data_IF_903252393874
#
_entry.id   IF_903252393874
#
_cell.length_a   1.000
_cell.length_b   1.000
_cell.length_c   1.000
_cell.angle_alpha   90.00
_cell.angle_beta   90.00
_cell.angle_gamma   90.00
#
_symmetry.space_group_name_H-M   'P 1'
#
loop_
_entity.id
_entity.type
_entity.pdbx_description
1 polymer ?
#
# COMPACT_ATOMS: atom_id res chain seq x y z
N UNK A 1 21.77 -14.94 16.43
CA UNK A 1 21.89 -13.89 17.45
C UNK A 1 20.89 -12.96 17.23
N UNK A 2 19.63 -13.25 17.87
CA UNK A 2 18.71 -12.07 17.57
C UNK A 2 18.19 -11.82 18.83
N UNK A 3 18.52 -11.80 19.85
CA UNK A 3 17.72 -12.07 21.01
C UNK A 3 17.72 -10.42 21.47
N UNK A 4 16.58 -9.70 21.61
CA UNK A 4 15.98 -8.73 21.77
C UNK A 4 16.04 -7.69 20.78
N UNK A 5 15.03 -7.83 19.80
CA UNK A 5 14.31 -6.73 19.29
C UNK A 5 13.62 -5.53 20.86
N UNK A 6 14.59 -4.47 20.68
CA UNK A 6 13.95 -3.70 21.59
C UNK A 6 12.63 -3.25 20.76
N UNK A 7 11.73 -3.41 21.29
CA UNK A 7 10.26 -3.00 21.15
C UNK A 7 10.39 -1.24 21.01
N UNK A 8 9.94 -0.75 20.24
CA UNK A 8 10.06 0.98 19.99
C UNK A 8 8.72 1.01 20.89
N UNK A 9 8.70 1.85 21.96
CA UNK A 9 7.57 2.50 22.79
C UNK A 9 7.23 3.36 22.68
N UNK A 10 6.42 3.04 20.86
CA UNK A 10 5.86 4.59 20.31
C UNK A 10 4.23 4.73 20.90
N UNK A 11 4.46 6.22 21.24
CA UNK A 11 2.67 6.60 21.52
C UNK A 11 1.46 6.04 20.83
N UNK A 12 1.51 5.77 19.38
CA UNK A 12 0.66 5.65 18.65
C UNK A 12 0.36 4.17 18.55
N UNK A 13 1.46 3.16 19.13
CA UNK A 13 1.24 2.10 19.06
C UNK A 13 0.59 1.66 20.53
N UNK A 14 0.54 2.09 21.86
CA UNK A 14 -0.31 2.54 22.59
C UNK A 14 -1.78 2.60 22.42
N UNK A 15 -1.45 3.64 21.86
CA UNK A 15 -3.35 4.32 21.11
C UNK A 15 -4.07 3.21 20.32
N UNK A 16 -3.49 3.06 19.26
CA UNK A 16 -4.00 1.73 18.61
C UNK A 16 -4.30 0.65 19.30
N UNK A 17 -3.30 0.20 20.28
CA UNK A 17 -3.89 -1.53 20.37
C UNK A 17 -4.37 -1.15 21.78
N UNK A 18 -4.58 -0.21 22.13
CA UNK A 18 -5.83 0.12 23.16
C UNK A 18 -7.20 -0.14 23.26
N UNK A 19 -7.62 0.26 21.32
CA UNK A 19 -8.81 -0.19 20.90
C UNK A 19 -8.85 -1.28 20.28
N UNK A 20 -7.92 -1.72 19.84
CA UNK A 20 -7.71 -3.24 19.19
C UNK A 20 -8.68 -4.18 20.53
N UNK A 21 -7.63 -3.88 22.10
CA UNK A 21 -8.20 -4.84 23.43
C UNK A 21 -9.41 -4.35 23.70
N UNK A 22 -9.89 -3.08 23.70
CA UNK A 22 -11.16 -2.79 23.88
C UNK A 22 -12.35 -3.46 23.35
N UNK A 23 -12.24 -3.89 21.49
CA UNK A 23 -12.30 -4.33 20.73
C UNK A 23 -13.35 -5.72 21.07
N UNK A 24 -12.07 -6.28 21.36
CA UNK A 24 -11.43 -8.15 22.10
C UNK A 24 -12.33 -8.29 23.09
N UNK A 25 -12.45 -6.84 24.28
CA UNK A 25 -12.98 -6.97 25.59
C UNK A 25 -14.34 -6.95 25.70
N UNK A 26 -14.83 -6.68 24.53
CA UNK A 26 -16.30 -6.92 24.16
C UNK A 26 -16.41 -7.84 23.46
N UNK A 27 -15.91 -8.82 23.25
CA UNK A 27 -16.03 -9.68 22.82
C UNK A 27 -16.67 -10.10 21.19
N UNK A 28 -15.67 -9.02 20.43
CA UNK A 28 -15.75 -9.13 19.45
C UNK A 28 -14.41 -9.42 18.63
N UNK A 29 -14.47 -9.61 16.85
CA UNK A 29 -13.16 -10.05 16.49
C UNK A 29 -12.34 -8.72 15.69
N UNK A 30 -11.47 -8.53 15.42
CA UNK A 30 -10.61 -7.10 15.58
C UNK A 30 -10.01 -7.83 13.74
N UNK A 31 -9.92 -6.75 12.89
CA UNK A 31 -8.98 -6.73 11.70
C UNK A 31 -8.42 -5.36 11.57
N UNK A 32 -7.00 -5.37 11.34
CA UNK A 32 -6.67 -4.22 11.36
C UNK A 32 -5.65 -3.77 10.05
N UNK A 33 -5.86 -3.23 9.78
CA UNK A 33 -5.23 -2.77 8.09
C UNK A 33 -3.69 -1.46 8.78
N UNK A 34 -2.75 -2.12 7.75
CA UNK A 34 -1.62 -1.84 8.10
C UNK A 34 -1.38 -1.04 6.28
N UNK A 35 -0.06 -0.07 6.36
CA UNK A 35 0.91 0.33 4.98
C UNK A 35 1.04 -0.76 4.58
N UNK A 36 1.04 -1.38 3.51
CA UNK A 36 2.22 -2.42 3.20
C UNK A 36 3.80 -2.43 3.70
N UNK A 37 4.25 -3.66 3.89
CA UNK A 37 5.47 -3.20 4.29
C UNK A 37 6.08 -2.30 5.49
N UNK A 38 4.95 -2.29 6.06
CA UNK A 38 4.90 -1.61 7.98
C UNK A 38 5.76 -2.80 9.09
N UNK A 39 5.83 -2.25 10.24
CA UNK A 39 5.95 -3.21 11.29
C UNK A 39 5.49 -4.26 12.01
N UNK A 40 3.81 -3.97 11.24
CA UNK A 40 2.81 -5.13 11.58
C UNK A 40 3.09 -6.35 12.34
N UNK A 41 4.21 -7.41 12.15
CA UNK A 41 4.52 -8.61 12.49
C UNK A 41 5.23 -8.26 14.03
N UNK A 42 6.30 -6.94 13.65
CA UNK A 42 6.62 -6.94 15.41
C UNK A 42 5.59 -5.86 16.32
N UNK A 43 4.73 -5.64 15.69
CA UNK A 43 3.22 -5.00 16.78
C UNK A 43 2.43 -5.57 17.27
N UNK A 44 2.08 -6.75 16.38
CA UNK A 44 1.65 -7.92 17.18
C UNK A 44 1.98 -8.71 17.99
N UNK A 45 3.60 -9.31 17.78
CA UNK A 45 4.33 -9.78 18.71
C UNK A 45 4.61 -8.91 20.01
N UNK A 46 4.77 -7.58 20.09
CA UNK A 46 4.81 -6.95 21.08
C UNK A 46 3.70 -6.80 22.11
N UNK A 47 2.53 -6.91 20.94
CA UNK A 47 0.84 -6.63 22.01
C UNK A 47 0.95 -7.99 22.86
N UNK A 48 1.26 -9.38 22.16
CA UNK A 48 1.50 -10.55 23.15
C UNK A 48 2.13 -10.38 24.03
N UNK A 49 3.32 -9.92 23.91
CA UNK A 49 4.44 -9.78 25.40
C UNK A 49 3.58 -8.33 26.31
N UNK A 50 3.49 -7.25 26.33
CA UNK A 50 3.24 -6.27 26.37
C UNK A 50 2.00 -7.10 28.08
N UNK A 51 2.06 -7.19 28.41
CA UNK A 51 1.81 -7.20 30.23
C UNK A 51 1.04 -5.84 30.77
N UNK A 52 1.47 -5.14 30.55
CA UNK A 52 0.73 -3.97 31.06
C UNK A 52 -0.48 -3.57 30.06
N UNK A 53 -0.22 -3.16 28.70
CA UNK A 53 -1.20 -2.96 28.08
C UNK A 53 -2.64 -3.79 27.92
N UNK A 54 -2.00 -5.48 28.15
CA UNK A 54 -3.01 -6.67 28.18
C UNK A 54 -4.20 -5.99 29.51
N UNK A 55 -3.60 -5.61 30.09
CA UNK A 55 -5.02 -5.72 31.59
C UNK A 55 -5.91 -4.59 31.30
N UNK A 56 -5.67 -3.82 30.27
CA UNK A 56 -7.20 -3.28 29.80
C UNK A 56 -8.12 -4.41 29.51
N UNK A 57 -7.51 -5.22 29.34
CA UNK A 57 -9.14 -6.28 29.23
C UNK A 57 -9.88 -6.57 30.77
N UNK A 58 -11.32 -6.55 30.24
CA UNK A 58 -12.33 -7.45 31.28
C UNK A 58 -11.24 -8.59 32.07
N UNK A 59 -10.95 -8.37 33.67
CA UNK A 59 -10.99 -9.06 34.72
C UNK A 59 -11.81 -10.30 34.82
N UNK A 60 -13.05 -10.65 34.26
CA UNK A 60 -13.83 -11.17 34.17
C UNK A 60 -13.34 -12.83 33.39
N UNK A 61 -12.63 -12.47 32.60
CA UNK A 61 -11.81 -13.74 31.86
C UNK A 61 -9.76 -13.40 32.05
N UNK A 62 -9.53 -15.05 32.00
CA UNK A 62 -8.13 -14.84 31.35
C UNK A 62 -7.67 -14.92 30.01
N UNK A 63 -6.93 -14.59 29.84
CA UNK A 63 -6.49 -14.29 28.10
C UNK A 63 -5.55 -14.96 27.70
N UNK A 64 -5.42 -15.68 27.18
CA UNK A 64 -4.49 -16.38 26.22
C UNK A 64 -4.06 -15.84 24.66
N UNK A 65 -2.98 -14.95 24.61
CA UNK A 65 -2.92 -14.87 23.17
C UNK A 65 -2.12 -15.74 21.97
N UNK A 66 -2.41 -16.73 20.70
CA UNK A 66 -1.25 -17.39 19.92
C UNK A 66 -1.30 -16.92 18.73
N UNK A 67 0.19 -16.89 18.24
CA UNK A 67 0.40 -16.22 16.87
C UNK A 67 0.24 -17.08 16.00
N UNK A 68 -0.71 -17.41 15.35
CA UNK A 68 -0.72 -19.02 14.25
C UNK A 68 -0.39 -17.86 12.64
N UNK A 69 0.59 -19.10 11.92
CA UNK A 69 0.73 -18.74 10.70
C UNK A 69 0.14 -19.55 10.28
N UNK A 70 -0.71 -19.42 8.92
CA UNK A 70 -1.12 -20.48 7.96
C UNK A 70 -0.15 -20.92 6.78
N UNK A 71 1.12 -20.77 6.81
CA UNK A 71 1.90 -21.08 5.49
C UNK A 71 2.19 -22.79 5.81
N UNK A 72 1.31 -23.04 5.50
CA UNK A 72 1.13 -25.02 5.28
C UNK A 72 0.99 -25.37 7.03
N UNK A 73 0.68 -27.24 6.30
CA UNK A 73 -0.22 -27.62 4.78
C UNK A 73 -1.50 -26.75 4.88
N UNK A 74 -2.02 -27.25 3.67
CA UNK A 74 -3.20 -26.76 3.27
C UNK A 74 -4.30 -27.22 4.31
N UNK A 75 -4.86 -26.55 4.75
CA UNK A 75 -6.20 -25.86 5.48
C UNK A 75 -6.97 -26.62 4.53
N UNK A 76 -7.86 -27.91 4.56
CA UNK A 76 -8.74 -27.93 3.45
C UNK A 76 -10.12 -28.05 4.03
N UNK A 77 -10.33 -28.06 5.42
CA UNK A 77 -12.09 -28.25 6.45
C UNK A 77 -11.46 -27.89 7.44
N UNK A 78 -12.63 -28.20 8.55
CA UNK A 78 -12.12 -27.99 9.72
C UNK A 78 -11.41 -28.91 10.54
N UNK A 79 -10.98 -30.17 9.98
CA UNK A 79 -10.57 -30.93 11.01
C UNK A 79 -9.31 -30.66 10.88
N UNK A 80 -8.86 -30.37 9.23
CA UNK A 80 -6.96 -30.08 9.18
C UNK A 80 -7.36 -28.82 10.04
N UNK A 81 -8.20 -27.68 10.41
CA UNK A 81 -7.75 -26.23 10.69
C UNK A 81 -7.14 -26.82 12.48
N UNK A 82 -8.25 -27.76 12.90
CA UNK A 82 -8.08 -27.90 14.28
C UNK A 82 -7.11 -28.55 14.67
N UNK A 83 -6.47 -29.57 14.05
CA UNK A 83 -5.41 -30.26 13.75
C UNK A 83 -4.16 -29.24 13.97
N UNK A 84 -4.10 -28.02 12.78
CA UNK A 84 -3.34 -27.01 12.93
C UNK A 84 -3.41 -26.64 14.27
N UNK A 85 -4.15 -25.98 14.45
CA UNK A 85 -4.47 -25.11 16.00
C UNK A 85 -3.69 -25.96 17.19
N UNK A 86 -4.17 -27.18 17.20
CA UNK A 86 -4.32 -27.93 18.22
C UNK A 86 -2.90 -28.44 18.58
N UNK A 87 -1.76 -28.40 17.06
CA UNK A 87 -0.13 -28.28 17.39
C UNK A 87 0.40 -27.24 17.32
N UNK A 88 -0.58 -26.21 17.02
CA UNK A 88 0.39 -25.36 17.94
C UNK A 88 -0.09 -24.58 19.39
N UNK A 89 -1.05 -24.61 19.79
CA UNK A 89 -1.45 -25.00 21.23
C UNK A 89 -0.61 -25.61 21.82
N UNK A 90 -0.07 -27.18 21.75
CA UNK A 90 0.51 -28.06 22.25
C UNK A 90 2.25 -27.54 22.07
N UNK A 91 2.70 -26.79 21.15
CA UNK A 91 3.86 -26.66 20.92
C UNK A 91 4.14 -25.02 21.88
N UNK A 92 3.21 -24.48 22.44
CA UNK A 92 2.91 -23.58 23.25
C UNK A 92 3.32 -23.62 24.54
N UNK A 93 3.63 -24.96 24.94
CA UNK A 93 4.17 -25.04 26.26
C UNK A 93 2.89 -24.54 27.14
N UNK A 94 1.98 -24.38 27.10
CA UNK A 94 0.38 -23.87 28.51
C UNK A 94 0.23 -25.23 28.95
N UNK A 95 0.48 -26.25 28.58
CA UNK A 95 0.47 -27.37 29.41
C UNK A 95 1.24 -28.51 28.79
N UNK A 96 2.08 -29.60 29.78
CA UNK A 96 2.64 -30.49 29.56
C UNK A 96 1.75 -31.51 29.00
N UNK A 97 1.01 -31.48 28.25
CA UNK A 97 0.04 -32.59 27.78
C UNK A 97 -0.47 -32.12 26.38
N UNK A 98 -0.75 -33.27 25.43
CA UNK A 98 -0.69 -33.14 24.16
C UNK A 98 -1.90 -33.24 23.49
N UNK A 99 -3.08 -32.70 23.56
CA UNK A 99 -4.51 -32.11 23.59
C UNK A 99 -4.97 -31.87 21.73
N UNK A 100 -5.86 -32.43 21.93
CA UNK A 100 -7.06 -32.12 20.63
C UNK A 100 -7.80 -30.92 20.52
N UNK A 101 -8.07 -30.20 19.33
CA UNK A 101 -8.31 -28.68 19.43
C UNK A 101 -9.45 -28.78 20.57
N UNK A 102 -10.73 -29.55 20.41
CA UNK A 102 -11.80 -29.77 21.34
C UNK A 102 -11.62 -29.58 22.94
N UNK A 103 -10.67 -30.61 23.25
CA UNK A 103 -10.11 -31.22 24.31
C UNK A 103 -9.19 -29.54 25.36
N UNK A 104 -8.53 -28.62 24.10
CA UNK A 104 -8.28 -27.85 24.47
C UNK A 104 -8.96 -26.41 24.38
N UNK A 105 -10.16 -26.35 23.73
CA UNK A 105 -11.62 -25.64 24.08
C UNK A 105 -11.96 -26.05 25.43
N UNK A 106 -12.03 -26.83 26.04
CA UNK A 106 -12.73 -27.79 27.20
C UNK A 106 -11.83 -27.23 28.08
N UNK A 107 -10.72 -27.33 28.25
CA UNK A 107 -9.50 -26.60 29.02
C UNK A 107 -9.74 -25.13 29.10
N UNK A 108 -9.71 -24.53 28.42
CA UNK A 108 -9.86 -22.95 28.05
C UNK A 108 -11.15 -22.17 28.61
N UNK A 109 -12.38 -23.14 28.63
CA UNK A 109 -13.51 -22.93 28.81
C UNK A 109 -13.46 -23.12 30.65
N UNK A 110 -12.89 -24.42 31.27
CA UNK A 110 -13.03 -24.66 32.33
C UNK A 110 -12.15 -23.85 33.28
N UNK A 111 -11.26 -22.71 32.22
CA UNK A 111 -10.20 -22.31 33.35
C UNK A 111 -10.88 -20.69 33.20
N UNK A 112 -11.77 -20.82 32.78
CA UNK A 112 -12.34 -19.46 32.18
C UNK A 112 -11.83 -18.49 31.41
N UNK A 113 -11.11 -18.69 30.02
CA UNK A 113 -9.91 -18.30 29.65
C UNK A 113 -10.49 -18.20 28.38
N UNK A 114 -10.08 -16.93 27.47
CA UNK A 114 -10.73 -17.05 25.87
C UNK A 114 -9.28 -16.63 25.37
N UNK A 115 -8.82 -17.70 24.59
CA UNK A 115 -7.96 -18.00 23.52
C UNK A 115 -8.19 -16.95 22.52
N UNK A 116 -7.03 -16.14 22.10
CA UNK A 116 -7.02 -15.06 21.12
C UNK A 116 -5.85 -15.45 19.81
N UNK A 117 -6.57 -15.50 19.00
CA UNK A 117 -5.67 -16.43 17.56
C UNK A 117 -5.36 -14.78 17.15
N UNK A 118 -4.31 -15.00 16.98
CA UNK A 118 -3.21 -13.62 16.47
C UNK A 118 -3.16 -14.05 14.89
N UNK A 119 -3.49 -13.81 14.14
CA UNK A 119 -2.78 -14.22 12.25
C UNK A 119 -1.99 -12.46 12.06
N UNK A 120 -0.66 -12.69 12.02
CA UNK A 120 -0.36 -11.18 11.75
C UNK A 120 0.22 -11.55 9.86
N UNK A 121 -0.05 -12.41 9.06
CA UNK A 121 -0.11 -12.33 8.01
C UNK A 121 -1.05 -12.66 7.15
N UNK A 122 -1.98 -12.01 7.29
CA UNK A 122 -3.88 -12.65 7.40
C UNK A 122 -4.30 -12.23 5.82
N UNK A 123 -3.07 -11.07 4.90
CA UNK A 123 -2.76 -10.87 3.78
C UNK A 123 -2.91 -12.24 2.92
N UNK A 124 -2.25 -13.38 3.13
CA UNK A 124 -2.14 -14.71 2.55
C UNK A 124 -3.60 -15.40 2.27
N UNK A 125 -4.42 -14.85 2.99
CA UNK A 125 -5.90 -15.92 2.87
C UNK A 125 -6.38 -14.81 2.33
N UNK A 126 -6.33 -13.44 1.64
CA UNK A 126 -7.42 -12.81 0.57
C UNK A 126 -6.38 -13.00 -1.13
N UNK A 127 -6.71 -14.69 -0.82
CA UNK A 127 -6.33 -15.08 -2.26
C UNK A 127 -7.58 -15.97 -3.14
N UNK A 128 -7.59 -16.39 -3.89
CA UNK A 128 -8.72 -17.80 -4.36
C UNK A 128 -8.57 -19.16 -3.47
N UNK A 129 -7.09 -19.32 -3.19
CA UNK A 129 -6.74 -20.54 -2.98
C UNK A 129 -6.81 -20.66 -1.23
N UNK A 130 -6.68 -19.54 -0.42
CA UNK A 130 -6.89 -19.01 0.62
C UNK A 130 -8.21 -18.98 1.31
N UNK A 131 -9.03 -18.36 0.42
CA UNK A 131 -10.19 -17.43 1.05
C UNK A 131 -10.91 -18.59 2.02
N UNK A 132 -10.87 -19.78 1.71
CA UNK A 132 -11.94 -20.34 2.33
C UNK A 132 -11.52 -21.09 3.83
N UNK A 133 -10.52 -20.69 4.08
CA UNK A 133 -9.87 -20.37 5.47
C UNK A 133 -10.50 -19.59 6.28
N UNK A 134 -10.64 -18.15 6.02
CA UNK A 134 -11.77 -17.13 6.70
C UNK A 134 -12.64 -17.49 6.67
N UNK A 135 -13.56 -18.18 5.85
CA UNK A 135 -14.93 -19.21 5.92
C UNK A 135 -14.91 -20.05 7.25
N UNK A 136 -13.58 -21.01 7.07
CA UNK A 136 -13.33 -21.53 8.39
C UNK A 136 -13.09 -21.30 9.73
N UNK A 137 -12.16 -19.70 9.96
CA UNK A 137 -12.29 -19.33 10.86
C UNK A 137 -13.31 -18.29 11.51
N UNK A 138 -14.33 -18.25 10.68
CA UNK A 138 -15.80 -17.72 10.94
C UNK A 138 -16.49 -18.36 11.66
N UNK A 139 -16.67 -19.72 11.07
CA UNK A 139 -17.10 -21.07 11.94
C UNK A 139 -16.65 -21.30 13.18
N UNK A 140 -15.60 -21.41 13.05
CA UNK A 140 -14.34 -21.46 14.84
C UNK A 140 -14.85 -20.90 15.76
N UNK A 141 -15.16 -19.32 15.07
CA UNK A 141 -15.33 -18.08 15.92
C UNK A 141 -16.95 -18.44 17.01
N UNK A 142 -17.97 -19.24 15.65
CA UNK A 142 -19.39 -18.81 16.06
C UNK A 142 -19.66 -20.40 17.02
N UNK A 143 -18.99 -21.24 16.44
CA UNK A 143 -18.43 -22.40 17.18
C UNK A 143 -18.23 -22.59 18.62
N UNK A 144 -17.28 -21.65 19.45
CA UNK A 144 -16.36 -21.73 20.47
C UNK A 144 -16.79 -20.13 21.15
N UNK A 145 -17.78 -19.12 20.68
CA UNK A 145 -18.27 -18.26 21.69
C UNK A 145 -18.77 -18.57 22.85
N UNK A 146 -18.33 -17.69 23.89
CA UNK A 146 -17.44 -16.84 23.63
C UNK A 146 -15.95 -16.88 23.73
N UNK A 147 -15.98 -18.35 24.02
CA UNK A 147 -13.83 -18.84 24.76
C UNK A 147 -12.96 -18.13 23.27
N UNK A 148 -12.93 -17.26 21.79
CA UNK A 148 -11.94 -17.83 21.19
C UNK A 148 -12.74 -15.99 20.43
N UNK A 149 -11.50 -15.44 20.30
CA UNK A 149 -11.43 -14.35 19.62
C UNK A 149 -10.36 -14.50 18.16
N UNK A 150 -10.09 -13.57 17.36
CA UNK A 150 -9.52 -13.33 16.64
C UNK A 150 -8.86 -12.01 15.94
N UNK A 151 -7.67 -11.85 15.82
CA UNK A 151 -7.16 -10.98 15.51
C UNK A 151 -6.21 -10.88 14.51
N UNK A 152 -6.84 -10.34 13.40
CA UNK A 152 -5.85 -10.30 11.90
C UNK A 152 -5.59 -9.49 11.84
N UNK A 153 -4.39 -9.27 11.01
CA UNK A 153 -3.89 -7.83 10.25
C UNK A 153 -3.37 -7.80 8.43
N UNK A 154 -3.80 -7.35 8.31
CA UNK A 154 -3.94 -7.50 6.50
C UNK A 154 -2.95 -6.17 6.07
N UNK A 155 -2.46 -6.15 5.04
CA UNK A 155 -1.29 -5.11 4.59
C UNK A 155 -2.60 -4.07 2.88
N UNK A 156 -3.73 -4.67 2.94
CA UNK A 156 -4.56 -4.39 2.10
C UNK A 156 -5.99 -3.80 2.86
N UNK A 157 -6.65 -2.61 1.82
CA UNK A 157 -7.63 -2.48 1.69
C UNK A 157 -8.95 -3.28 1.78
N UNK A 158 -9.21 -4.24 3.15
CA UNK A 158 -9.88 -4.92 3.37
C UNK A 158 -11.26 -4.67 2.86
N UNK A 159 -11.81 -3.20 3.61
CA UNK A 159 -13.32 -2.39 3.31
C UNK A 159 -13.58 -2.27 2.25
N UNK A 160 -12.71 -2.65 1.21
CA UNK A 160 -13.37 -1.88 -0.83
C UNK A 160 -13.60 -2.76 -1.08
N UNK A 161 -14.45 -2.16 -1.77
CA UNK A 161 -15.55 -2.75 -2.91
C UNK A 161 -15.03 -3.99 -3.64
N UNK A 162 -14.14 -4.12 -4.10
CA UNK A 162 -13.42 -4.46 -4.60
C UNK A 162 -12.79 -5.98 -3.94
N UNK A 163 -12.31 -5.60 -2.74
CA UNK A 163 -11.68 -6.96 -2.00
C UNK A 163 -13.05 -7.71 -0.89
N UNK A 164 -14.25 -7.04 -1.10
CA UNK A 164 -15.45 -7.93 -0.60
C UNK A 164 -15.58 -9.25 -1.30
N UNK A 165 -14.67 -9.52 -2.61
CA UNK A 165 -14.90 -10.89 -3.22
C UNK A 165 -14.27 -12.12 -2.36
N UNK A 166 -13.41 -11.44 -1.72
CA UNK A 166 -12.69 -12.09 -1.34
C UNK A 166 -12.88 -13.12 0.40
N UNK A 167 -13.79 -11.93 0.93
CA UNK A 167 -14.06 -12.42 2.31
C UNK A 167 -15.58 -12.91 2.45
N UNK A 168 -15.45 -14.30 3.72
CA UNK A 168 -16.42 -15.17 4.00
C UNK A 168 -17.71 -14.13 3.95
N UNK A 169 -19.23 -14.45 3.83
CA UNK A 169 -20.43 -13.71 4.10
C UNK A 169 -20.98 -13.46 5.29
N UNK A 170 -20.17 -14.50 6.57
CA UNK A 170 -20.11 -13.73 7.28
C UNK A 170 -19.49 -12.91 8.39
N UNK A 171 -20.04 -11.21 8.75
CA UNK A 171 -19.03 -9.98 8.74
C UNK A 171 -18.57 -10.26 10.06
N UNK A 172 -18.57 -11.32 10.87
CA UNK A 172 -18.03 -11.41 12.31
C UNK A 172 -16.36 -11.71 12.48
N UNK A 173 -15.95 -12.10 11.35
CA UNK A 173 -14.16 -11.83 11.16
C UNK A 173 -13.69 -10.24 11.15
N UNK A 174 -14.57 -9.40 10.82
CA UNK A 174 -14.29 -8.12 10.50
C UNK A 174 -15.39 -7.28 11.10
N UNK A 175 -16.01 -7.35 12.18
CA UNK A 175 -16.56 -7.42 13.27
C UNK A 175 -16.37 -5.51 13.33
N UNK A 176 -14.74 -5.89 13.48
CA UNK A 176 -14.41 -4.08 14.05
C UNK A 176 -12.96 -4.13 13.29
N UNK A 177 -13.13 -3.15 11.94
CA UNK A 177 -11.54 -3.11 11.09
C UNK A 177 -11.38 -1.50 11.63
N UNK A 178 -10.15 -1.93 12.41
CA UNK A 178 -8.88 -0.45 12.78
C UNK A 178 -8.27 -0.55 11.62
N UNK A 179 -7.56 1.00 11.57
CA UNK A 179 -6.15 1.45 10.62
C UNK A 179 -5.25 1.59 11.59
N UNK A 180 -3.84 1.23 10.79
CA UNK A 180 -2.79 1.44 11.81
C UNK A 180 -2.23 2.43 11.39
N UNK A 181 -1.91 3.91 10.92
CA UNK A 181 -1.75 5.13 10.44
C UNK A 181 -0.04 4.84 10.52
N UNK A 182 0.73 5.59 9.27
CA UNK A 182 2.17 6.40 9.30
C UNK A 182 2.61 6.79 10.77
N UNK A 183 3.52 6.87 11.63
CA UNK A 183 4.47 7.42 12.61
C UNK A 183 4.23 8.75 12.48
N UNK A 184 3.72 9.42 13.44
CA UNK A 184 4.19 10.92 13.75
C UNK A 184 5.80 11.35 14.02
N UNK A 185 5.99 12.58 14.29
CA UNK A 185 7.13 12.58 14.05
C UNK A 185 7.56 12.34 15.27
N UNK A 186 7.43 12.29 16.28
CA UNK A 186 7.59 12.07 17.80
C UNK A 186 7.61 10.50 17.95
N UNK A 187 7.23 9.84 17.72
CA UNK A 187 7.72 8.05 17.38
C UNK A 187 8.74 8.17 16.65
N UNK A 188 8.75 8.64 15.03
CA UNK A 188 9.87 8.28 14.50
C UNK A 188 11.41 9.33 14.81
N UNK A 189 11.16 9.93 15.97
CA UNK A 189 12.29 10.46 16.79
C UNK A 189 13.05 9.22 17.26
N UNK A 190 11.92 8.84 18.11
CA UNK A 190 12.36 7.82 19.38
C UNK A 190 12.97 6.96 18.44
N UNK A 191 12.03 5.79 17.30
CA UNK A 191 13.07 4.96 16.43
C UNK A 191 13.62 5.57 15.96
N UNK A 192 14.74 6.72 15.23
CA UNK A 192 15.66 7.07 15.17
C UNK A 192 16.70 6.52 16.12
N UNK A 193 16.23 7.15 17.40
CA UNK A 193 17.35 7.09 18.44
C UNK A 193 17.45 5.75 19.24
N UNK A 194 16.50 4.58 19.03
CA UNK A 194 16.88 3.37 18.90
C UNK A 194 17.34 2.47 17.71
N UNK A 195 17.34 3.02 16.47
CA UNK A 195 18.47 2.76 15.10
C UNK A 195 19.74 3.35 15.45
N UNK A 196 20.28 4.22 16.14
CA UNK A 196 21.21 5.13 16.72
C UNK A 196 22.46 3.81 17.24
N UNK A 197 21.82 3.33 18.45
CA UNK A 197 22.19 2.64 19.54
C UNK A 197 22.24 1.45 18.56
N UNK A 198 21.71 0.64 18.20
CA UNK A 198 21.63 -0.53 17.22
C UNK A 198 22.56 -0.70 16.52
N UNK A 199 22.70 0.33 15.54
CA UNK A 199 23.76 0.47 14.20
C UNK A 199 24.96 1.32 14.75
N UNK A 200 24.94 1.58 16.11
CA UNK A 200 26.29 2.23 16.99
C UNK A 200 26.73 3.74 16.18
N UNK A 201 25.73 4.11 15.35
CA UNK A 201 26.33 5.69 14.81
C UNK A 201 25.38 6.82 15.25
N UNK A 202 25.73 8.08 14.97
CA UNK A 202 25.27 9.50 15.28
C UNK A 202 24.44 9.61 14.01
N UNK A 203 23.53 10.24 14.12
CA UNK A 203 22.60 10.83 13.14
C UNK A 203 22.28 12.34 13.55
N UNK A 204 22.90 13.53 12.49
CA UNK A 204 23.28 14.81 12.51
C UNK A 204 21.72 14.90 12.80
N UNK A 205 21.00 16.33 13.28
CA UNK A 205 19.93 16.84 13.28
C UNK A 205 19.41 17.31 11.98
N UNK A 206 20.67 17.61 10.86
CA UNK A 206 20.05 17.85 9.57
C UNK A 206 19.73 16.71 8.55
N UNK A 207 20.30 15.24 9.05
CA UNK A 207 19.53 13.97 8.45
C UNK A 207 18.45 13.52 9.42
N UNK A 208 18.77 13.93 10.46
CA UNK A 208 17.23 13.81 11.39
C UNK A 208 16.03 13.99 10.69
N UNK A 209 15.77 15.48 10.44
CA UNK A 209 15.07 16.36 9.64
C UNK A 209 14.36 15.86 8.49
N UNK A 210 15.52 15.38 7.37
CA UNK A 210 15.17 15.40 6.56
C UNK A 210 15.07 13.69 6.20
N UNK A 211 15.31 12.53 6.68
CA UNK A 211 15.24 11.35 7.03
C UNK A 211 13.01 11.60 7.61
N UNK A 212 12.85 12.21 8.86
CA UNK A 212 11.93 12.30 8.69
C UNK A 212 10.69 12.81 7.97
N UNK A 213 10.96 14.01 7.21
CA UNK A 213 10.41 14.90 6.47
C UNK A 213 9.96 13.52 4.89
N UNK A 214 11.49 13.14 4.67
CA UNK A 214 11.08 12.38 3.33
C UNK A 214 10.53 11.07 3.78
N UNK A 215 11.09 10.38 4.91
CA UNK A 215 10.11 8.60 4.69
C UNK A 215 9.03 8.93 5.38
N UNK A 216 8.19 10.37 6.07
CA UNK A 216 6.88 10.63 6.22
C UNK A 216 6.17 9.51 7.26
N UNK A 217 7.35 9.12 8.71
CA UNK A 217 6.91 8.19 9.24
C UNK A 217 6.99 6.37 8.77
N UNK A 218 7.36 6.22 7.45
CA UNK A 218 7.41 4.61 7.26
C UNK A 218 8.75 3.78 7.70
N UNK A 219 8.38 3.54 8.80
CA UNK A 219 9.67 3.12 9.57
C UNK A 219 10.82 1.65 8.82
N UNK A 220 10.32 1.22 7.63
CA UNK A 220 11.16 0.50 6.56
C UNK A 220 12.21 1.41 5.94
N UNK A 221 11.78 2.50 5.32
CA UNK A 221 12.57 3.84 5.14
C UNK A 221 13.46 4.51 6.07
N UNK A 222 13.16 4.63 7.29
CA UNK A 222 13.69 5.34 8.35
C UNK A 222 15.02 4.17 8.51
N UNK A 223 14.74 3.18 8.82
CA UNK A 223 15.48 2.18 8.88
C UNK A 223 16.57 2.34 8.20
N UNK A 224 16.41 2.07 6.74
CA UNK A 224 17.30 1.70 5.42
C UNK A 224 18.33 3.25 5.52
N UNK A 225 17.81 4.60 5.84
CA UNK A 225 18.12 5.26 5.79
C UNK A 225 19.37 5.73 6.78
N UNK A 226 19.23 5.15 8.18
CA UNK A 226 19.82 5.00 9.07
C UNK A 226 20.97 3.85 9.11
N UNK A 227 20.74 3.00 8.64
CA UNK A 227 21.37 1.85 7.92
C UNK A 227 22.89 2.71 7.05
N UNK A 228 22.03 3.28 6.00
CA UNK A 228 23.30 3.52 5.69
C UNK A 228 24.11 4.62 6.38
N UNK A 229 23.55 5.38 6.47
CA UNK A 229 24.44 6.65 7.71
C UNK A 229 25.48 5.51 8.51
N UNK A 230 25.29 4.86 9.05
CA UNK A 230 26.23 3.71 9.76
C UNK A 230 27.21 3.24 9.01
N UNK A 231 26.92 3.11 7.57
CA UNK A 231 27.43 1.86 6.83
C UNK A 231 28.39 3.29 5.93
N UNK A 232 28.29 4.53 5.61
CA UNK A 232 28.83 5.31 4.71
C UNK A 232 28.84 6.50 5.02
N UNK A 233 28.64 7.10 6.32
CA UNK A 233 28.46 8.77 7.45
C UNK A 233 27.42 9.39 6.44
N UNK A 234 26.69 8.97 5.55
CA UNK A 234 25.67 9.67 4.84
C UNK A 234 24.69 8.70 4.22
N UNK A 235 23.66 9.06 3.87
CA UNK A 235 22.02 8.16 3.21
C UNK A 235 22.00 9.10 2.27
N UNK A 236 21.63 8.15 0.84
CA UNK A 236 21.36 9.06 -0.55
C UNK A 236 19.86 8.19 -0.69
N UNK A 237 19.32 9.36 -1.36
CA UNK A 237 17.64 8.94 -1.65
C UNK A 237 17.48 8.09 -2.85
N UNK A 238 18.69 8.35 -3.54
CA UNK A 238 18.52 7.47 -4.90
C UNK A 238 19.71 6.49 -4.98
N UNK A 239 19.82 6.06 -3.70
CA UNK A 239 21.06 4.29 -3.57
C UNK A 239 19.76 3.22 -3.74
N UNK A 240 20.96 2.02 -4.30
CA UNK A 240 20.27 1.11 -4.86
C UNK A 240 19.30 0.48 -3.62
N UNK A 241 19.58 0.49 -2.56
CA UNK A 241 18.94 -0.14 -1.58
C UNK A 241 17.36 0.75 -0.95
N UNK A 242 17.60 2.06 -1.40
CA UNK A 242 16.62 3.21 -0.86
C UNK A 242 15.57 2.39 -2.65
N UNK A 243 15.54 2.37 -3.62
CA UNK A 243 15.25 2.04 -4.85
C UNK A 243 14.25 0.78 -4.92
N UNK A 244 15.34 -0.03 -4.59
CA UNK A 244 14.69 -1.37 -4.30
C UNK A 244 13.49 -1.86 -3.11
N UNK A 245 13.52 -0.95 -1.77
CA UNK A 245 12.49 -0.76 -1.09
C UNK A 245 11.18 0.03 -1.30
N UNK A 246 11.49 0.97 -2.29
CA UNK A 246 10.48 1.83 -3.01
C UNK A 246 10.24 0.43 -4.05
N UNK A 247 10.73 0.38 -5.02
CA UNK A 247 9.98 -0.96 -5.77
C UNK A 247 8.80 -1.78 -5.00
N UNK A 248 9.94 -2.77 -4.05
CA UNK A 248 9.03 -3.59 -3.35
C UNK A 248 7.70 -2.86 -2.53
N UNK A 249 7.60 -2.01 -2.13
CA UNK A 249 6.60 -0.90 -1.72
C UNK A 249 5.19 -0.47 -2.55
N UNK A 250 6.01 -0.01 -3.46
CA UNK A 250 4.84 -0.17 -5.25
C UNK A 250 4.44 -1.98 -5.40
N UNK A 251 4.56 -2.37 -5.56
CA UNK A 251 4.42 -3.76 -5.79
C UNK A 251 3.32 -4.35 -4.69
N UNK A 252 3.33 -4.12 -3.63
CA UNK A 252 2.62 -4.36 -2.42
C UNK A 252 1.33 -3.65 -2.83
N UNK A 253 0.88 -2.79 -3.72
CA UNK A 253 -0.13 -2.07 -4.21
C UNK A 253 -0.96 -2.98 -5.02
N UNK A 254 -2.24 -2.44 -5.56
CA UNK A 254 -2.52 -3.14 -6.63
C UNK A 254 -2.81 -2.18 -7.49
N UNK A 255 -2.62 -2.13 -9.02
CA UNK A 255 -2.87 -1.70 -9.80
C UNK A 255 -4.13 -0.80 -10.20
N UNK A 256 -4.74 -0.59 -8.96
CA UNK A 256 -6.01 0.44 -8.66
C UNK A 256 -5.30 1.11 -7.63
N UNK A 257 -4.90 1.38 -6.63
CA UNK A 257 -4.38 1.91 -6.06
C UNK A 257 -2.98 2.96 -6.48
N UNK A 258 -2.27 1.75 -7.21
CA UNK A 258 -1.22 2.64 -8.06
C UNK A 258 -1.66 3.35 -9.20
N UNK A 259 -2.86 3.37 -9.59
CA UNK A 259 -3.61 4.09 -10.67
C UNK A 259 -3.80 5.68 -9.97
N UNK A 260 -4.58 5.22 -8.87
CA UNK A 260 -5.42 6.34 -7.72
C UNK A 260 -3.56 7.54 -6.99
N UNK A 261 -3.02 6.88 -7.09
CA UNK A 261 -1.42 7.50 -6.32
C UNK A 261 -0.80 8.00 -7.59
N UNK A 262 -0.81 7.50 -8.70
CA UNK A 262 0.01 8.43 -9.88
C UNK A 262 -1.51 9.27 -10.35
N UNK A 263 -2.81 9.56 -9.98
CA UNK A 263 -3.40 10.76 -10.63
C UNK A 263 -3.69 11.41 -8.99
N UNK A 264 -3.86 11.45 -8.11
CA UNK A 264 -3.36 12.32 -7.36
C UNK A 264 -2.35 13.17 -6.78
N UNK A 265 -1.27 12.99 -7.72
CA UNK A 265 0.33 13.46 -8.32
C UNK A 265 0.07 14.25 -9.00
N UNK A 266 -0.90 14.00 -10.14
CA UNK A 266 -0.96 15.01 -11.66
C UNK A 266 -2.38 15.36 -12.04
N UNK A 267 -3.38 14.54 -11.41
CA UNK A 267 -4.38 14.95 -12.64
C UNK A 267 -5.46 15.17 -11.21
N UNK A 268 -5.17 15.96 -10.36
CA UNK A 268 -5.97 16.50 -9.12
C UNK A 268 -7.24 16.90 -9.49
N UNK A 269 -8.37 16.33 -10.01
CA UNK A 269 -9.56 16.35 -10.58
C UNK A 269 -10.44 15.28 -10.48
N UNK A 270 -11.76 15.09 -9.99
CA UNK A 270 -12.60 14.08 -11.06
C UNK A 270 -12.48 12.46 -10.26
N UNK A 271 -12.39 12.35 -8.85
CA UNK A 271 -12.61 10.81 -8.34
C UNK A 271 -13.49 10.47 -8.35
N UNK A 272 -12.99 8.60 -9.02
CA UNK A 272 -15.04 8.00 -8.92
C UNK A 272 -15.55 8.22 -7.25
N UNK A 273 -16.26 7.13 -7.17
CA UNK A 273 -16.48 7.09 -5.83
C UNK A 273 -15.69 5.98 -4.94
N UNK A 274 -15.36 5.00 -6.08
CA UNK A 274 -14.42 4.20 -5.53
C UNK A 274 -12.96 4.99 -5.33
N UNK A 275 -12.61 5.75 -5.46
CA UNK A 275 -11.45 6.21 -5.11
C UNK A 275 -11.36 7.33 -4.41
N UNK A 276 -12.46 7.75 -3.97
CA UNK A 276 -13.07 8.73 -2.94
C UNK A 276 -12.83 7.88 -1.91
N UNK A 277 -13.27 6.57 -1.72
CA UNK A 277 -13.62 5.66 -0.73
C UNK A 277 -12.04 4.84 -0.50
N UNK A 278 -11.08 4.81 -1.30
CA UNK A 278 -9.74 4.44 -1.14
C UNK A 278 -9.13 5.97 -0.79
N UNK A 279 -9.35 6.79 -1.11
CA UNK A 279 -8.46 8.28 -0.20
C UNK A 279 -9.05 8.42 1.08
N UNK A 280 -9.58 8.52 0.92
CA UNK A 280 -10.52 8.41 2.86
C UNK A 280 -9.86 6.63 3.63
N UNK A 281 -9.86 6.02 3.22
CA UNK A 281 -9.53 5.30 3.79
C UNK A 281 -7.62 5.09 3.94
N UNK A 282 -7.24 5.90 3.22
CA UNK A 282 -5.51 6.27 3.08
C UNK A 282 -4.89 7.73 3.78
N UNK A 283 -6.00 8.36 4.14
CA UNK A 283 -6.39 9.39 4.95
C UNK A 283 -6.71 8.98 6.78
N UNK A 284 -7.03 8.33 6.49
CA UNK A 284 -7.22 7.17 8.02
C UNK A 284 -5.91 7.27 8.14
N UNK A 285 -5.13 5.94 7.29
CA UNK A 285 -3.79 5.70 7.36
C UNK A 285 -2.55 6.74 7.66
N UNK A 286 -3.12 8.50 7.57
CA UNK A 286 -2.20 9.44 8.11
C UNK A 286 -1.24 8.61 6.36
N UNK A 287 -1.05 8.14 5.56
CA UNK A 287 -0.88 7.81 3.61
C UNK A 287 -0.97 9.22 2.94
N UNK A 288 -2.07 9.27 3.14
CA UNK A 288 -2.83 10.75 2.27
C UNK A 288 -3.24 11.52 3.51
N UNK A 289 -3.08 13.14 2.89
CA UNK A 289 -3.12 13.52 3.89
C UNK A 289 -4.22 14.57 3.54
N UNK A 290 -5.29 15.72 4.25
CA UNK A 290 -6.52 16.41 3.96
C UNK A 290 -6.80 17.19 3.11
N UNK A 291 -5.38 17.23 2.21
CA UNK A 291 -5.44 18.09 0.93
C UNK A 291 -5.12 17.04 -0.13
N UNK A 292 -5.28 15.57 0.09
CA UNK A 292 -4.95 14.85 -1.47
C UNK A 292 -3.52 14.67 -1.71
N UNK A 293 -2.53 15.14 -0.20
CA UNK A 293 -0.63 14.71 -0.87
C UNK A 293 -0.55 13.52 -0.05
N UNK A 294 0.17 12.95 -0.79
CA UNK A 294 0.93 11.81 -0.47
C UNK A 294 1.73 12.34 0.68
N UNK A 295 1.87 11.36 2.26
CA UNK A 295 2.43 11.67 3.16
C UNK A 295 3.96 11.12 2.86
N UNK A 296 4.62 10.40 1.97
CA UNK A 296 5.63 9.81 2.14
C UNK A 296 6.43 10.52 0.70
N UNK A 297 7.62 11.13 0.79
CA UNK A 297 7.97 12.31 0.06
C UNK A 297 9.17 11.92 -0.94
N UNK A 298 9.41 10.75 -0.37
CA UNK A 298 10.26 9.58 -1.20
C UNK A 298 9.74 8.88 -2.30
N UNK A 299 9.05 8.29 -1.59
CA UNK A 299 7.82 7.32 -2.38
C UNK A 299 7.11 8.18 -3.88
N UNK A 300 6.67 9.44 -3.05
CA UNK A 300 5.69 10.37 -4.40
C UNK A 300 7.34 10.91 -5.36
N UNK A 301 8.22 11.29 -4.47
CA UNK A 301 9.24 11.10 -5.85
C UNK A 301 9.63 10.10 -7.28
N UNK A 302 9.65 8.99 -6.03
CA UNK A 302 9.61 7.68 -7.05
C UNK A 302 8.32 7.40 -8.39
N UNK A 303 7.51 7.54 -7.83
CA UNK A 303 6.62 7.46 -8.66
C UNK A 303 6.36 8.55 -10.00
N UNK A 304 6.67 9.82 -9.28
CA UNK A 304 7.40 10.87 -10.20
C UNK A 304 8.19 10.14 -11.35
N UNK A 305 9.58 9.75 -11.03
CA UNK A 305 10.48 9.79 -11.85
C UNK A 305 10.00 7.71 -12.01
N UNK A 306 9.55 7.37 -12.25
CA UNK A 306 8.74 6.18 -12.65
C UNK A 306 8.37 6.65 -13.99
N UNK A 307 7.36 7.60 -13.93
CA UNK A 307 5.75 8.25 -14.73
C UNK A 307 7.19 8.75 -15.99
N UNK A 308 7.97 9.65 -15.35
CA UNK A 308 8.47 10.43 -16.61
C UNK A 308 10.04 9.61 -17.43
N UNK A 309 10.21 8.20 -16.63
CA UNK A 309 11.07 7.21 -17.46
C UNK A 309 10.15 6.14 -18.16
N UNK A 310 9.07 6.43 -18.03
CA UNK A 310 8.18 4.99 -18.83
C UNK A 310 7.73 5.71 -19.88
N UNK A 311 8.10 6.77 -20.81
CA UNK A 311 7.78 7.15 -22.05
C UNK A 311 8.77 7.85 -22.85
N UNK A 312 9.21 5.94 -23.26
CA UNK A 312 10.31 6.64 -25.34
C UNK A 312 9.20 6.01 -26.17
N UNK A 313 9.01 7.28 -26.31
CA UNK A 313 8.64 7.35 -27.98
C UNK A 313 9.48 7.41 -29.02
N UNK A 314 9.59 5.82 -29.70
CA UNK A 314 10.60 5.74 -30.72
C UNK A 314 10.43 6.14 -32.31
N UNK A 315 10.93 6.28 -33.29
CA UNK A 315 10.63 5.95 -34.41
C UNK A 315 11.51 4.81 -35.25
N UNK A 316 10.98 3.97 -35.27
CA UNK A 316 11.67 2.71 -36.06
C UNK A 316 11.11 2.58 -37.69
N UNK A 317 11.70 2.39 -38.60
CA UNK A 317 11.15 1.88 -40.10
C UNK A 317 9.43 2.79 -40.31
N UNK A 318 9.09 3.95 -40.08
CA UNK A 318 7.77 4.61 -40.25
C UNK A 318 6.54 4.09 -39.46
N UNK A 319 7.28 3.50 -38.15
CA UNK A 319 6.12 3.14 -37.44
C UNK A 319 6.74 3.43 -35.57
N UNK A 320 5.51 3.75 -34.91
CA UNK A 320 5.62 4.65 -33.78
C UNK A 320 5.30 3.87 -33.01
N UNK A 321 6.79 3.58 -31.79
CA UNK A 321 6.81 2.89 -30.78
C UNK A 321 6.43 3.74 -29.38
N UNK A 322 5.59 2.95 -28.73
CA UNK A 322 5.41 3.87 -26.81
C UNK A 322 6.54 2.56 -26.20
N UNK A 323 7.49 2.47 -24.99
CA UNK A 323 7.95 1.74 -24.45
C UNK A 323 8.15 0.08 -25.32
N UNK A 324 8.48 0.21 -26.36
CA UNK A 324 8.65 -0.45 -27.64
C UNK A 324 7.93 -0.95 -27.61
N UNK A 325 6.42 -0.97 -27.83
CA UNK A 325 5.52 -1.43 -28.29
C UNK A 325 4.77 -0.62 -29.86
N UNK A 326 4.55 -0.95 -30.57
CA UNK A 326 4.22 -0.78 -31.87
C UNK A 326 2.59 0.01 -31.64
N UNK A 327 2.86 1.23 -31.65
CA UNK A 327 0.85 1.42 -31.56
C UNK A 327 0.19 2.65 -32.93
N UNK A 328 0.98 2.25 -34.04
CA UNK A 328 0.52 3.07 -35.71
C UNK A 328 -1.09 2.40 -35.45
N UNK A 329 -1.50 1.08 -35.15
CA UNK A 329 -2.87 1.12 -35.42
C UNK A 329 -3.72 2.13 -34.28
N UNK A 330 -3.23 2.76 -32.91
CA UNK A 330 -3.66 3.06 -31.91
C UNK A 330 -3.87 4.81 -32.24
N UNK A 331 -3.10 5.43 -33.88
CA UNK A 331 -3.37 6.44 -33.83
C UNK A 331 -3.84 6.42 -35.46
N UNK A 332 -5.14 7.75 -35.62
CA UNK A 332 -5.08 7.88 -36.73
C UNK A 332 -3.88 8.46 -37.89
N UNK A 333 -4.00 8.66 -39.20
CA UNK A 333 -2.65 9.13 -40.20
C UNK A 333 -2.14 10.60 -39.76
N UNK A 334 -3.96 11.34 -39.13
CA UNK A 334 -3.66 12.89 -38.80
C UNK A 334 -3.10 13.14 -37.47
N UNK A 335 -3.40 11.92 -36.35
CA UNK A 335 -3.24 12.08 -35.15
C UNK A 335 -1.71 11.84 -35.28
N UNK A 336 -0.99 10.78 -35.96
CA UNK A 336 -0.33 10.04 -35.89
C UNK A 336 1.10 11.57 -36.55
N UNK A 337 0.54 12.44 -37.76
CA UNK A 337 1.54 13.30 -38.33
C UNK A 337 1.52 14.32 -37.28
N UNK A 338 0.70 14.80 -36.62
CA UNK A 338 0.47 15.80 -35.22
C UNK A 338 1.53 15.36 -34.02
N UNK A 339 1.44 13.90 -33.66
CA UNK A 339 2.54 13.64 -32.83
C UNK A 339 3.78 13.49 -32.79
N UNK A 340 3.78 12.81 -34.37
CA UNK A 340 5.40 13.06 -34.97
C UNK A 340 6.20 14.44 -35.22
N UNK A 341 5.18 15.89 -35.84
CA UNK A 341 5.70 16.99 -35.43
C UNK A 341 5.68 17.27 -34.18
N UNK A 342 4.68 17.31 -33.37
CA UNK A 342 5.10 17.55 -31.84
C UNK A 342 6.43 17.28 -31.02
N UNK A 343 6.38 15.39 -31.33
CA UNK A 343 8.14 15.75 -30.86
C UNK A 343 9.03 15.78 -31.06
N UNK A 344 9.19 15.79 -32.92
CA UNK A 344 10.16 15.98 -33.42
C UNK A 344 10.81 17.56 -32.63
N UNK A 345 9.53 18.76 -32.61
CA UNK A 345 10.28 19.73 -31.86
C UNK A 345 9.36 20.16 -30.69
N UNK A 346 9.80 19.11 -29.94
CA UNK A 346 9.77 18.83 -28.33
C UNK A 346 10.22 19.82 -27.92
N UNK A 347 9.33 20.31 -26.59
CA UNK A 347 9.47 21.37 -26.10
C UNK A 347 9.72 22.92 -26.39
N UNK A 348 9.42 22.71 -27.62
CA UNK A 348 8.90 23.96 -28.39
C UNK A 348 7.80 24.07 -29.31
N UNK A 349 7.65 25.44 -28.92
CA UNK A 349 6.26 26.26 -29.14
C UNK A 349 5.96 25.46 -30.91
N UNK A 350 5.09 24.68 -31.05
CA UNK A 350 4.29 24.20 -32.77
C UNK A 350 3.48 25.23 -32.30
N UNK A 351 3.61 25.64 -33.64
CA UNK A 351 1.90 26.69 -34.46
C UNK A 351 0.91 26.34 -34.51
N UNK A 352 -0.38 26.69 -34.89
CA UNK A 352 -1.69 26.03 -35.41
C UNK A 352 -1.14 25.86 -36.75
N UNK A 353 -0.33 27.02 -37.77
CA UNK A 353 -0.36 26.89 -38.68
C UNK A 353 0.64 25.77 -39.16
N UNK A 354 2.03 24.94 -38.48
CA UNK A 354 2.54 24.43 -38.51
C UNK A 354 1.92 22.87 -38.64
N UNK A 355 0.78 22.97 -37.83
CA UNK A 355 0.00 21.66 -37.41
C UNK A 355 -0.92 21.43 -38.63
N UNK A 356 -0.98 22.42 -39.29
CA UNK A 356 -2.33 22.61 -40.44
C UNK A 356 -1.30 22.26 -41.85
N UNK A 357 -0.44 22.33 -42.19
CA UNK A 357 0.51 22.71 -43.01
C UNK A 357 1.18 20.62 -42.68
N UNK A 358 1.28 20.15 -41.98
CA UNK A 358 1.95 18.88 -41.47
C UNK A 358 0.06 18.00 -41.67
N UNK A 359 -1.08 18.08 -41.64
CA UNK A 359 -2.16 17.13 -41.76
C UNK A 359 -2.66 17.56 -43.08
N UNK A 360 -2.36 18.31 -43.88
CA UNK A 360 -2.87 19.14 -44.86
C UNK A 360 -1.82 19.36 -45.88
N UNK A 361 -0.48 18.66 -46.76
CA UNK A 361 -0.08 19.04 -47.38
C UNK A 361 -0.62 19.89 -48.79
N UNK A 362 -1.37 19.44 -49.39
CA UNK A 362 -1.63 19.45 -50.84
C UNK A 362 -2.95 20.39 -50.89
N UNK A 363 -3.55 21.05 -49.72
CA UNK A 363 -4.72 22.11 -49.41
C UNK A 363 -4.53 23.50 -48.93
N UNK A 364 -3.52 23.17 -48.70
CA UNK A 364 -2.93 24.61 -47.57
C UNK A 364 -3.90 25.78 -47.45
N UNK A 365 -4.32 26.33 -48.64
CA UNK A 365 -4.74 27.73 -48.72
C UNK A 365 -6.79 27.67 -49.21
N UNK A 366 -7.08 26.77 -48.94
CA UNK A 366 -8.68 26.29 -48.53
C UNK A 366 -9.02 25.50 -47.68
N UNK A 367 -9.26 25.87 -46.53
CA UNK A 367 -10.48 25.19 -45.39
C UNK A 367 -9.52 24.29 -44.42
N UNK A 368 -9.10 24.80 -43.35
CA UNK A 368 -9.03 23.97 -42.38
C UNK A 368 -9.59 25.31 -41.09
N UNK A 369 -10.83 24.88 -39.97
CA UNK A 369 -11.00 25.41 -39.10
C UNK A 369 -9.76 25.65 -37.58
N UNK A 370 -9.43 26.37 -36.95
CA UNK A 370 -8.89 26.33 -35.95
C UNK A 370 -9.70 25.42 -34.59
N UNK A 371 -10.77 25.06 -34.65
CA UNK A 371 -11.41 24.38 -34.07
C UNK A 371 -11.22 22.76 -34.66
N UNK A 372 -11.53 22.68 -35.85
CA UNK A 372 -10.51 21.03 -36.40
C UNK A 372 -9.19 21.08 -35.44
N UNK A 373 -8.30 21.73 -35.78
CA UNK A 373 -6.96 21.34 -34.73
C UNK A 373 -7.44 21.23 -33.43
N UNK A 374 -8.30 22.04 -32.61
CA UNK A 374 -8.66 21.77 -31.57
C UNK A 374 -9.26 20.46 -30.82
N UNK A 375 -10.16 19.95 -31.97
CA UNK A 375 -10.62 18.61 -31.91
C UNK A 375 -9.65 17.34 -32.17
N UNK A 376 -9.16 17.88 -32.96
CA UNK A 376 -7.76 16.80 -33.48
C UNK A 376 -6.63 16.31 -32.42
N UNK A 377 -6.45 17.63 -31.33
CA UNK A 377 -5.76 17.53 -30.28
C UNK A 377 -6.08 16.92 -29.48
N UNK A 378 -7.59 17.38 -28.88
CA UNK A 378 -8.34 16.73 -27.95
C UNK A 378 -8.75 15.53 -28.02
N UNK A 379 -8.63 14.80 -29.31
CA UNK A 379 -8.71 13.12 -29.37
C UNK A 379 -7.22 12.74 -28.95
N UNK A 380 -6.15 13.25 -29.56
CA UNK A 380 -5.00 12.95 -29.84
C UNK A 380 -4.64 13.15 -28.19
N UNK A 381 -5.09 13.70 -26.74
CA UNK A 381 -5.38 13.66 -25.79
C UNK A 381 -5.62 12.92 -24.97
N UNK A 382 -6.76 12.32 -25.37
CA UNK A 382 -7.46 11.56 -24.86
C UNK A 382 -7.09 10.10 -25.36
N UNK A 383 -6.11 9.68 -26.41
CA UNK A 383 -5.76 8.41 -26.96
C UNK A 383 -4.07 8.35 -25.89
N UNK A 384 -3.44 9.50 -26.39
CA UNK A 384 -2.38 9.54 -25.47
C UNK A 384 -2.96 8.79 -22.99
N UNK A 385 -3.64 9.53 -23.21
CA UNK A 385 -4.15 9.28 -22.12
C UNK A 385 -4.80 8.14 -21.33
N UNK A 386 -5.00 7.10 -23.00
CA UNK A 386 -5.19 5.54 -22.71
C UNK A 386 -3.86 5.08 -22.64
N UNK A 387 -3.01 5.51 -23.08
CA UNK A 387 -1.81 4.79 -23.60
C UNK A 387 -0.49 5.08 -22.16
N UNK A 388 -1.47 5.87 -21.12
CA UNK A 388 -0.61 6.13 -20.07
C UNK A 388 0.40 7.66 -19.97
N UNK A 389 0.50 8.59 -21.14
CA UNK A 389 0.61 9.57 -21.29
C UNK A 389 -0.13 10.44 -20.88
N UNK A 390 0.44 11.52 -19.79
CA UNK A 390 -0.03 12.55 -19.11
C UNK A 390 -0.56 13.48 -20.08
N UNK A 391 -1.99 13.72 -20.73
CA UNK A 391 -2.08 14.18 -21.50
C UNK A 391 -1.65 15.77 -21.24
N UNK A 392 -1.35 16.27 -19.81
CA UNK A 392 -0.58 17.50 -19.94
C UNK A 392 0.70 18.01 -20.37
N UNK A 393 0.97 16.66 -21.06
CA UNK A 393 2.35 16.49 -21.63
C UNK A 393 2.13 17.48 -23.41
N UNK A 394 0.66 17.92 -23.40
CA UNK A 394 0.66 18.50 -24.67
C UNK A 394 0.05 19.75 -24.16
N UNK A 395 0.82 20.80 -23.95
CA UNK A 395 0.23 22.18 -23.11
C UNK A 395 -0.24 22.72 -24.41
N UNK A 396 -1.00 23.25 -23.90
CA UNK A 396 -1.86 24.63 -24.86
C UNK A 396 -1.11 26.37 -24.94
N UNK A 397 -0.30 27.02 -25.75
CA UNK A 397 0.07 28.38 -25.67
C UNK A 397 -1.52 28.70 -26.64
N UNK A 398 -2.41 29.72 -25.75
CA UNK A 398 -3.80 30.22 -26.19
C UNK A 398 -2.98 31.29 -27.39
N UNK A 399 -3.80 31.41 -28.13
CA UNK A 399 -3.99 31.99 -29.42
C UNK A 399 -2.64 31.84 -30.22
N UNK A 400 -1.75 30.44 -29.80
CA UNK A 400 -0.08 30.38 -30.74
C UNK A 400 -0.22 28.82 -30.95
N UNK A 401 -0.53 28.12 -30.40
CA UNK A 401 -0.41 26.79 -30.74
C UNK A 401 -0.18 25.90 -29.60
N UNK A 402 0.93 24.94 -29.67
CA UNK A 402 0.78 23.94 -28.91
C UNK A 402 2.81 23.63 -28.31
N UNK A 403 2.91 22.91 -27.22
CA UNK A 403 3.97 22.63 -26.98
C UNK A 403 3.80 21.26 -26.40
N UNK A 404 4.56 20.05 -26.71
CA UNK A 404 4.40 18.61 -26.42
C UNK A 404 5.79 19.11 -25.51
N UNK A 405 6.06 18.70 -24.28
CA UNK A 405 6.83 18.24 -22.96
C UNK A 405 7.21 16.89 -23.48
N UNK A 406 8.55 16.68 -23.63
CA UNK A 406 9.41 15.46 -23.72
C UNK A 406 10.60 15.88 -22.33
N UNK A 407 10.20 15.09 -21.28
CA UNK A 407 11.37 14.89 -20.40
C UNK A 407 11.47 13.42 -20.24
#
# INVERSE_FOLDING_TARGET
>A
MLKRMLFVLAKQYKSEANLWLKALGRKENVAVCFIPKSDCIIRLDQLVKDKEIIQILPSSYRYTFQIINFKQPQIENSESLYIQLANHLNASHILNKSLSFTEWMEYFKSQNTILILVIPEAEELLSPINRHILTLLSNLFDEYYPYIRILSAFESHITHSRTLNYLPSSTRLYANVFTYPLYGTADTNLFIDVLEKMFEVKVSEKQRIEIINLCGGHWWFVKEAVRQISAQGKWVIDSEGIQFRLRMFLASFSDFETSLFKKLIYDKSDFSPEEKESISFYQNMHFIDSKNQMSIPIFTNFLKKEMEQSIKIKFEDNKMFINQVPVDSFFSKKERRILSLLLKHSNILVTRDQIAESIWPEDTQEHYSDWAIDQLITRLRKRLAKLSISSSRLKLVRGKGYIFRNI
#
